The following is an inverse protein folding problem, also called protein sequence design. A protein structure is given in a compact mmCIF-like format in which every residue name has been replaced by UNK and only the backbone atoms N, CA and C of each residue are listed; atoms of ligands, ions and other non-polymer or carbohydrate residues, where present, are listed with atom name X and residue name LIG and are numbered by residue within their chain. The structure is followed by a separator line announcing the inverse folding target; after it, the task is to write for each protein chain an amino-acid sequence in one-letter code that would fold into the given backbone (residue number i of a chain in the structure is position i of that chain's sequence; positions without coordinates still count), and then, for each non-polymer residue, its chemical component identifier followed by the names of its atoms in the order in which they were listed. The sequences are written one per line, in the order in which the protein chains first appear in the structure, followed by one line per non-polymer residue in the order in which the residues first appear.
data_IF_937506135648
#
_entry.id   IF_937506135648
#
_cell.length_a   1.000
_cell.length_b   1.000
_cell.length_c   1.000
_cell.angle_alpha   90.00
_cell.angle_beta   90.00
_cell.angle_gamma   90.00
#
_symmetry.space_group_name_H-M   'P 1'
#
loop_
_entity.id
_entity.type
_entity.pdbx_description
1 polymer ?
#
# COMPACT_ATOMS: atom_id res chain seq x y z
N UNK A 1 32.05 45.53 36.24
CA UNK A 1 30.63 44.03 36.39
C UNK A 1 29.87 44.59 35.38
N UNK A 2 29.56 43.42 35.07
CA UNK A 2 28.09 43.20 34.10
C UNK A 2 26.83 42.90 34.01
N UNK A 3 26.02 43.19 33.88
CA UNK A 3 24.57 43.06 34.41
C UNK A 3 24.02 42.65 32.81
N UNK A 4 23.87 40.90 32.47
CA UNK A 4 22.77 40.50 31.24
C UNK A 4 21.15 40.55 32.11
N UNK A 5 20.48 41.10 31.74
CA UNK A 5 19.51 40.98 31.76
C UNK A 5 18.54 39.59 31.19
N UNK A 6 17.45 39.22 31.73
CA UNK A 6 17.22 37.69 31.23
C UNK A 6 15.89 38.30 31.17
N UNK A 7 15.44 37.81 29.95
CA UNK A 7 13.78 38.03 29.14
C UNK A 7 13.18 36.46 29.29
N UNK A 8 12.46 36.52 30.30
CA UNK A 8 11.44 35.11 29.87
C UNK A 8 10.23 35.75 29.16
N UNK A 9 9.85 34.43 28.55
CA UNK A 9 8.64 34.90 27.61
C UNK A 9 7.91 34.03 27.89
N UNK A 10 6.40 34.13 28.69
CA UNK A 10 5.41 33.30 29.08
C UNK A 10 4.27 33.22 27.89
N UNK A 11 4.27 32.07 27.54
CA UNK A 11 2.81 32.23 26.43
C UNK A 11 1.94 31.51 27.17
N UNK A 12 0.92 32.67 27.19
CA UNK A 12 -0.15 32.28 28.10
C UNK A 12 -1.32 31.69 26.91
N UNK A 13 -2.17 30.65 27.56
CA UNK A 13 -2.76 29.64 27.10
C UNK A 13 -4.44 29.80 27.42
N UNK A 14 -5.05 29.90 26.24
CA UNK A 14 -6.13 30.97 26.32
C UNK A 14 -7.08 29.56 25.53
N UNK A 15 -8.19 29.15 26.41
CA UNK A 15 -8.89 28.46 26.35
C UNK A 15 -10.47 28.66 26.43
N UNK A 16 -11.57 29.15 25.24
CA UNK A 16 -12.66 29.49 25.05
C UNK A 16 -13.41 28.07 25.09
N UNK A 17 -13.96 27.91 26.16
CA UNK A 17 -15.17 26.98 26.43
C UNK A 17 -16.67 28.09 25.50
N UNK A 18 -17.25 27.52 25.05
CA UNK A 18 -18.85 28.26 24.85
C UNK A 18 -19.63 26.76 24.62
N UNK A 19 -20.67 26.65 25.46
CA UNK A 19 -21.98 26.56 25.39
C UNK A 19 -22.65 26.42 26.52
N UNK A 20 -24.16 26.22 26.79
CA UNK A 20 -25.26 25.89 25.78
C UNK A 20 -26.10 26.92 26.05
N UNK A 21 -27.01 27.35 24.95
CA UNK A 21 -28.49 27.13 25.51
C UNK A 21 -29.48 26.07 24.37
N UNK A 22 -30.50 25.60 25.36
CA UNK A 22 -31.61 24.60 24.67
C UNK A 22 -32.83 26.01 24.77
N UNK A 23 -33.44 25.52 23.92
CA UNK A 23 -34.65 25.93 24.11
C UNK A 23 -35.71 25.19 23.11
N UNK A 24 -36.51 24.14 23.75
CA UNK A 24 -37.58 23.75 23.49
C UNK A 24 -38.70 24.96 22.88
N UNK A 25 -39.56 24.32 21.50
CA UNK A 25 -41.17 24.42 21.80
C UNK A 25 -41.90 23.61 21.06
N UNK A 26 -42.55 22.98 21.23
CA UNK A 26 -43.78 22.15 20.63
C UNK A 26 -44.93 22.92 20.09
N UNK A 27 -45.72 22.94 19.60
CA UNK A 27 -47.01 23.00 19.31
C UNK A 27 -47.63 22.42 17.96
N UNK A 28 -48.70 20.99 18.50
CA UNK A 28 -49.87 20.67 17.82
C UNK A 28 -50.73 21.89 17.38
N UNK A 29 -52.07 21.22 16.64
CA UNK A 29 -52.60 20.20 15.50
C UNK A 29 -53.44 20.74 14.47
N UNK A 30 -53.31 19.99 13.25
CA UNK A 30 -54.47 20.12 12.32
C UNK A 30 -54.97 21.09 11.86
N UNK A 31 -55.42 21.05 10.08
CA UNK A 31 -55.51 19.92 9.55
C UNK A 31 -55.28 20.60 8.17
N UNK A 32 -55.63 20.26 6.85
CA UNK A 32 -56.68 18.78 6.05
C UNK A 32 -56.39 18.40 4.91
N UNK A 33 -57.20 17.71 4.02
CA UNK A 33 -57.62 17.57 2.54
C UNK A 33 -57.20 18.97 1.57
N UNK A 34 -55.98 18.27 0.95
CA UNK A 34 -57.26 17.23 -0.72
C UNK A 34 -56.01 17.04 -1.56
N UNK A 35 -56.83 16.07 -2.41
CA UNK A 35 -56.18 15.84 -3.65
C UNK A 35 -56.99 15.21 -4.69
N UNK A 36 -57.38 14.87 -6.03
CA UNK A 36 -55.95 14.65 -7.07
C UNK A 36 -55.44 15.13 -8.20
N UNK A 37 -55.54 14.71 -9.35
CA UNK A 37 -55.32 14.77 -10.82
C UNK A 37 -54.28 15.34 -11.10
N UNK A 38 -53.57 15.67 -12.57
CA UNK A 38 -52.84 13.94 -13.24
C UNK A 38 -52.23 13.95 -14.73
N UNK A 39 -51.80 13.20 -15.07
CA UNK A 39 -51.50 13.48 -16.57
C UNK A 39 -50.08 13.40 -17.07
N UNK A 40 -49.39 12.66 -17.45
CA UNK A 40 -48.79 12.50 -18.51
C UNK A 40 -46.91 13.44 -19.17
N UNK A 41 -46.08 13.36 -19.79
CA UNK A 41 -45.33 12.17 -20.55
C UNK A 41 -44.53 12.49 -21.12
N UNK A 42 -43.56 11.54 -21.16
CA UNK A 42 -42.37 11.60 -22.34
C UNK A 42 -41.26 13.09 -21.85
N UNK A 43 -40.26 13.27 -22.78
CA UNK A 43 -38.99 12.67 -23.61
C UNK A 43 -38.33 11.60 -23.61
N UNK A 44 -37.51 10.91 -24.16
CA UNK A 44 -36.41 10.90 -24.62
C UNK A 44 -35.40 11.98 -25.55
N UNK A 45 -34.11 11.65 -25.20
CA UNK A 45 -33.16 12.81 -26.10
C UNK A 45 -31.62 12.10 -25.60
N UNK A 46 -30.88 12.18 -26.97
CA UNK A 46 -29.68 10.91 -26.94
C UNK A 46 -28.83 11.79 -27.88
N UNK A 47 -27.32 11.29 -27.82
CA UNK A 47 -26.26 12.26 -27.79
C UNK A 47 -25.75 13.23 -27.10
N UNK A 48 -24.69 13.05 -26.54
CA UNK A 48 -23.01 13.04 -27.52
C UNK A 48 -22.03 12.43 -27.24
N UNK A 49 -21.26 11.95 -27.79
CA UNK A 49 -20.09 11.61 -27.46
C UNK A 49 -18.98 12.92 -28.07
N UNK A 50 -18.34 13.02 -26.71
CA UNK A 50 -17.01 13.81 -27.25
C UNK A 50 -15.96 12.94 -26.42
N UNK A 51 -14.73 12.40 -27.64
CA UNK A 51 -13.48 11.65 -27.58
C UNK A 51 -12.70 12.73 -27.70
N UNK A 52 -12.67 13.12 -26.30
CA UNK A 52 -11.53 14.19 -26.02
C UNK A 52 -10.15 13.34 -25.90
N UNK A 53 -9.32 13.58 -27.07
CA UNK A 53 -8.19 12.90 -27.40
C UNK A 53 -7.12 13.82 -26.92
N UNK A 54 -6.68 13.87 -25.47
CA UNK A 54 -5.66 14.24 -24.91
C UNK A 54 -4.20 13.55 -24.82
N UNK A 55 -3.30 13.64 -26.03
CA UNK A 55 -2.19 12.76 -26.06
C UNK A 55 -1.33 13.85 -24.92
N UNK A 56 -1.26 13.50 -23.60
CA UNK A 56 0.17 13.89 -22.68
C UNK A 56 1.50 13.15 -22.82
N UNK A 57 1.93 13.80 -23.43
CA UNK A 57 3.50 13.17 -23.58
C UNK A 57 4.27 13.91 -22.32
N UNK A 58 4.54 12.58 -21.42
CA UNK A 58 5.18 12.63 -20.26
C UNK A 58 6.50 12.05 -20.13
N UNK A 59 7.32 12.23 -19.39
CA UNK A 59 9.10 12.06 -19.41
C UNK A 59 8.98 11.32 -19.13
N UNK A 60 9.40 10.12 -19.38
CA UNK A 60 9.82 8.68 -18.61
C UNK A 60 11.41 8.82 -17.54
N UNK A 61 10.83 9.62 -16.57
CA UNK A 61 12.47 9.39 -16.09
C UNK A 61 12.77 8.21 -15.24
N UNK A 62 12.77 6.80 -15.53
CA UNK A 62 13.11 5.33 -15.33
C UNK A 62 14.48 6.04 -14.24
N UNK A 63 14.38 6.02 -12.93
CA UNK A 63 15.18 5.69 -12.43
C UNK A 63 16.19 4.25 -12.04
N UNK A 64 15.28 3.40 -12.77
CA UNK A 64 15.48 1.69 -12.63
C UNK A 64 16.91 1.65 -14.56
N UNK A 65 17.86 1.62 -13.39
CA UNK A 65 19.05 1.42 -14.60
C UNK A 65 19.23 -0.07 -14.34
N UNK A 66 19.34 -0.58 -15.15
CA UNK A 66 20.03 -2.18 -15.19
C UNK A 66 20.99 -2.84 -16.27
N UNK A 67 21.39 -3.92 -15.68
CA UNK A 67 22.51 -4.62 -16.64
C UNK A 67 21.40 -5.80 -16.85
N UNK A 68 21.31 -6.37 -18.11
CA UNK A 68 20.59 -7.68 -18.22
C UNK A 68 21.81 -8.78 -18.86
N UNK A 69 22.17 -9.46 -17.96
CA UNK A 69 22.58 -10.74 -18.11
C UNK A 69 21.86 -11.55 -18.80
N UNK A 70 22.06 -12.38 -20.43
CA UNK A 70 21.97 -13.21 -20.51
C UNK A 70 22.50 -14.75 -20.27
N UNK A 71 21.97 -15.18 -19.68
CA UNK A 71 22.02 -17.03 -19.91
C UNK A 71 21.35 -17.77 -20.60
N UNK A 72 22.14 -18.37 -21.46
CA UNK A 72 20.84 -18.96 -22.22
C UNK A 72 21.65 -21.07 -21.59
N UNK A 73 21.08 -21.94 -21.98
CA UNK A 73 21.00 -23.33 -22.18
C UNK A 73 21.60 -23.83 -21.24
N UNK A 74 21.09 -25.38 -21.08
CA UNK A 74 21.69 -26.24 -20.80
C UNK A 74 20.29 -27.53 -20.69
N UNK A 75 19.81 -28.16 -21.96
CA UNK A 75 19.07 -29.02 -21.58
C UNK A 75 19.79 -30.64 -21.26
N UNK A 76 19.82 -31.74 -20.58
CA UNK A 76 20.08 -32.63 -21.14
C UNK A 76 18.76 -34.00 -20.54
N UNK A 77 18.44 -35.10 -20.92
CA UNK A 77 17.87 -36.29 -20.39
C UNK A 77 18.86 -37.00 -19.38
N UNK A 78 18.50 -38.40 -18.88
CA UNK A 78 17.75 -39.98 -19.17
C UNK A 78 17.04 -40.04 -17.85
N UNK A 79 16.32 -40.78 -17.93
CA UNK A 79 15.46 -41.79 -17.04
C UNK A 79 15.68 -42.22 -15.72
N UNK A 80 14.52 -42.07 -15.14
CA UNK A 80 14.08 -43.15 -14.02
C UNK A 80 15.07 -44.38 -13.11
N UNK A 81 15.31 -44.15 -11.72
CA UNK A 81 14.45 -45.45 -11.00
C UNK A 81 13.58 -45.34 -9.77
N UNK A 82 14.06 -46.16 -9.09
CA UNK A 82 12.36 -46.32 -8.02
C UNK A 82 12.83 -46.61 -6.77
N UNK A 83 11.89 -45.65 -5.58
CA UNK A 83 11.71 -45.88 -4.01
C UNK A 83 12.98 -44.94 -3.43
N UNK A 84 12.76 -44.92 -2.38
CA UNK A 84 12.25 -44.74 -1.30
C UNK A 84 11.57 -43.98 -0.16
N UNK A 85 10.86 -44.56 1.22
CA UNK A 85 10.05 -43.45 1.98
C UNK A 85 10.84 -42.77 2.32
N UNK A 86 10.63 -41.51 2.93
CA UNK A 86 11.29 -40.83 3.94
C UNK A 86 12.24 -39.49 3.72
N UNK A 87 11.66 -38.61 3.62
CA UNK A 87 12.68 -37.35 3.51
C UNK A 87 11.90 -36.18 3.68
N UNK A 88 12.13 -35.28 4.75
CA UNK A 88 11.23 -34.19 5.01
C UNK A 88 12.05 -32.91 4.18
N UNK A 89 11.53 -32.48 3.33
CA UNK A 89 12.39 -31.47 2.54
C UNK A 89 12.77 -30.39 3.39
N UNK A 90 13.66 -30.43 4.12
CA UNK A 90 14.57 -29.01 4.32
C UNK A 90 14.53 -28.49 2.95
N UNK A 91 13.98 -27.40 2.73
CA UNK A 91 14.03 -26.48 1.66
C UNK A 91 15.54 -25.70 1.82
N UNK A 92 16.43 -26.23 1.02
CA UNK A 92 17.96 -25.47 0.83
C UNK A 92 17.58 -24.39 0.69
N UNK A 93 17.06 -23.17 0.89
CA UNK A 93 17.18 -21.99 0.38
C UNK A 93 18.51 -21.71 0.44
N UNK A 94 19.20 -21.39 -0.49
CA UNK A 94 20.74 -21.55 -1.03
C UNK A 94 21.19 -20.25 -0.87
N UNK A 95 22.16 -19.85 0.40
CA UNK A 95 22.10 -18.54 1.38
C UNK A 95 21.93 -17.40 0.35
N UNK A 96 20.95 -16.51 0.37
CA UNK A 96 21.00 -15.96 -1.03
C UNK A 96 21.74 -14.79 -0.65
N UNK A 97 23.13 -14.51 -1.09
CA UNK A 97 24.37 -13.71 -0.79
C UNK A 97 23.78 -12.67 -1.56
N UNK A 98 23.65 -11.78 -1.10
CA UNK A 98 22.98 -10.07 -1.39
C UNK A 98 22.38 -9.14 -0.29
N UNK A 99 21.88 -8.41 -1.11
CA UNK A 99 20.94 -7.56 -0.38
C UNK A 99 19.71 -7.39 -0.31
N UNK A 100 18.26 -7.69 -0.12
CA UNK A 100 17.30 -8.17 -0.54
C UNK A 100 15.99 -7.79 0.55
N UNK A 101 14.48 -7.55 0.10
CA UNK A 101 13.76 -7.90 0.78
C UNK A 101 12.93 -9.16 0.73
N UNK A 102 12.12 -9.43 1.70
CA UNK A 102 10.84 -10.62 1.73
C UNK A 102 9.63 -10.20 1.76
N UNK A 103 8.71 -10.70 1.33
CA UNK A 103 6.89 -10.45 2.05
C UNK A 103 6.43 -11.77 2.02
N UNK A 104 6.02 -12.38 3.21
CA UNK A 104 5.28 -13.50 3.96
C UNK A 104 4.53 -13.17 5.04
N UNK A 105 3.48 -14.03 4.46
CA UNK A 105 1.96 -14.17 5.75
C UNK A 105 2.59 -14.36 6.61
N UNK A 106 1.66 -14.05 7.37
CA UNK A 106 2.23 -14.00 9.56
C UNK A 106 0.84 -15.04 9.62
N UNK A 107 -0.46 -15.45 8.96
CA UNK A 107 -1.28 -15.47 9.49
C UNK A 107 -2.27 -14.82 10.55
N UNK A 108 -1.95 -13.81 11.17
CA UNK A 108 -2.24 -12.64 11.80
C UNK A 108 -3.15 -11.81 10.88
N UNK A 109 -4.02 -10.88 11.81
CA UNK A 109 -5.22 -9.84 11.26
C UNK A 109 -4.73 -8.64 12.00
N UNK A 110 -4.65 -7.39 11.67
CA UNK A 110 -4.88 -6.17 12.76
C UNK A 110 -6.60 -6.04 13.08
N UNK A 111 -6.42 -5.31 13.90
CA UNK A 111 -7.73 -5.19 14.86
C UNK A 111 -8.73 -5.12 14.35
N UNK A 112 -8.81 -4.96 12.41
CA UNK A 112 -10.07 -4.58 11.81
C UNK A 112 -10.37 -5.48 11.04
N UNK A 113 -9.29 -6.93 10.99
CA UNK A 113 -9.83 -7.67 10.22
C UNK A 113 -8.68 -7.53 8.55
N UNK A 114 -7.80 -6.95 8.39
CA UNK A 114 -6.75 -7.08 7.68
C UNK A 114 -5.63 -7.84 7.44
N UNK A 115 -5.21 -8.86 6.74
CA UNK A 115 -4.16 -9.82 6.57
C UNK A 115 -2.90 -8.92 7.10
N UNK A 116 -2.32 -9.95 8.25
CA UNK A 116 -0.78 -9.39 7.93
C UNK A 116 0.84 -9.80 7.61
N UNK A 117 1.35 -9.11 6.80
CA UNK A 117 2.69 -9.65 6.49
C UNK A 117 3.45 -8.97 6.96
N UNK A 118 4.62 -10.06 7.00
CA UNK A 118 6.01 -9.49 7.44
C UNK A 118 6.92 -9.56 6.45
N UNK A 119 7.61 -7.84 6.37
CA UNK A 119 8.22 -7.47 5.65
C UNK A 119 9.79 -7.55 5.83
N UNK A 120 10.82 -8.32 5.43
CA UNK A 120 11.59 -8.71 6.02
C UNK A 120 12.77 -8.37 5.44
N UNK A 121 13.87 -7.15 6.23
CA UNK A 121 15.04 -6.52 5.58
C UNK A 121 16.40 -7.67 5.79
N UNK A 122 16.98 -8.02 4.36
CA UNK A 122 17.92 -8.87 4.54
C UNK A 122 19.23 -7.75 3.93
N UNK A 123 20.15 -8.22 4.70
CA UNK A 123 21.81 -7.53 4.46
C UNK A 123 22.85 -9.08 4.17
N UNK A 124 23.53 -8.91 3.11
CA UNK A 124 24.69 -9.75 3.25
C UNK A 124 23.69 -11.82 3.22
N UNK A 125 22.74 -11.81 3.01
CA UNK A 125 21.96 -12.77 3.35
C UNK A 125 21.53 -12.96 4.72
N UNK A 126 21.89 -11.77 5.71
CA UNK A 126 21.08 -11.42 6.98
C UNK A 126 20.04 -11.18 7.49
N UNK A 127 19.19 -11.69 7.83
CA UNK A 127 17.75 -10.61 8.43
C UNK A 127 18.01 -9.35 9.45
N UNK A 128 18.30 -8.12 9.02
CA UNK A 128 18.73 -6.81 9.81
C UNK A 128 17.57 -6.71 10.29
N UNK A 129 16.24 -6.18 9.77
CA UNK A 129 15.01 -6.02 10.84
C UNK A 129 13.84 -6.62 9.63
N UNK A 130 12.48 -6.24 10.55
CA UNK A 130 11.51 -6.72 9.83
C UNK A 130 10.20 -6.07 10.43
N UNK A 131 9.33 -5.87 9.65
CA UNK A 131 8.18 -5.08 10.28
C UNK A 131 7.18 -5.88 9.61
N UNK A 132 5.91 -5.46 10.60
CA UNK A 132 4.61 -5.70 10.45
C UNK A 132 3.75 -5.19 9.51
N UNK A 133 2.93 -5.54 8.19
CA UNK A 133 2.56 -4.60 7.19
C UNK A 133 1.08 -4.99 7.12
N UNK A 134 0.61 -4.15 6.26
CA UNK A 134 -0.69 -4.38 5.56
C UNK A 134 -0.57 -4.67 3.87
N UNK A 135 -1.58 -5.57 3.34
CA UNK A 135 -1.81 -5.02 1.86
C UNK A 135 -2.81 -5.75 1.55
N UNK A 136 -3.42 -4.28 0.66
CA UNK A 136 -4.94 -4.79 0.04
C UNK A 136 -5.84 -4.48 1.41
N UNK A 137 -7.73 -4.24 1.70
CA UNK A 137 -7.92 -4.54 2.56
C UNK A 137 -8.94 -5.53 3.02
N UNK A 138 -9.66 -5.81 3.83
CA UNK A 138 -9.72 -6.77 4.15
C UNK A 138 -11.04 -7.36 3.34
N UNK A 139 -11.79 -6.91 2.88
CA UNK A 139 -12.70 -7.81 2.09
C UNK A 139 -12.18 -7.65 0.39
N UNK A 140 -10.83 -7.19 0.06
CA UNK A 140 -10.51 -7.40 -0.98
C UNK A 140 -9.27 -8.31 -1.40
N UNK A 141 -8.75 -9.61 -0.29
CA UNK A 141 -7.77 -10.73 -0.05
C UNK A 141 -8.21 -11.49 -1.21
N UNK A 142 -9.39 -11.71 -1.81
CA UNK A 142 -9.14 -12.48 -2.43
C UNK A 142 -9.65 -12.17 -3.83
N UNK A 143 -9.78 -11.21 -3.87
CA UNK A 143 -10.10 -10.69 -5.66
C UNK A 143 -8.78 -10.65 -6.35
N UNK A 144 -8.89 -10.37 -7.77
CA UNK A 144 -7.77 -10.96 -8.70
C UNK A 144 -6.07 -9.70 -8.11
N UNK A 145 -5.34 -10.40 -7.80
CA UNK A 145 -4.14 -9.49 -7.62
C UNK A 145 -3.54 -9.03 -8.92
N UNK A 146 -3.58 -9.88 -10.02
CA UNK A 146 -2.94 -9.62 -11.17
C UNK A 146 -3.83 -8.41 -11.85
N UNK A 147 -4.76 -8.20 -11.52
CA UNK A 147 -5.81 -6.81 -12.22
C UNK A 147 -5.81 -5.66 -11.31
N UNK A 148 -5.52 -4.12 -12.14
CA UNK A 148 -5.42 -3.39 -11.68
C UNK A 148 -6.90 -2.47 -11.32
N UNK A 149 -7.21 -1.99 -10.21
CA UNK A 149 -8.58 -1.22 -9.57
C UNK A 149 -9.07 -2.32 -8.73
N UNK A 150 -8.37 -3.52 -8.04
CA UNK A 150 -9.15 -4.52 -7.08
C UNK A 150 -9.17 -4.23 -6.07
N UNK A 151 -7.73 -3.05 -5.56
CA UNK A 151 -7.61 -2.92 -4.47
C UNK A 151 -7.02 -4.19 -3.61
N UNK A 152 -6.91 -5.49 -4.69
CA UNK A 152 -6.29 -6.53 -3.85
C UNK A 152 -4.95 -6.51 -3.37
N UNK A 153 -4.05 -7.49 -2.97
CA UNK A 153 -2.93 -7.19 -2.61
C UNK A 153 -2.22 -7.44 -3.45
N UNK A 154 -0.60 -6.91 -3.79
CA UNK A 154 0.23 -6.96 -4.49
C UNK A 154 0.36 -8.64 -4.70
N UNK A 155 0.33 -9.03 -6.47
CA UNK A 155 0.73 -10.23 -6.64
C UNK A 155 1.90 -10.96 -6.25
N UNK A 156 1.74 -12.47 -6.00
CA UNK A 156 2.81 -12.63 -5.70
C UNK A 156 4.46 -13.04 -7.08
N UNK A 157 5.30 -12.91 -6.27
CA UNK A 157 6.53 -12.71 -7.82
C UNK A 157 7.70 -11.57 -7.00
N UNK A 158 8.38 -11.73 -7.85
CA UNK A 158 9.72 -10.65 -7.86
C UNK A 158 9.50 -9.64 -8.47
N UNK A 159 10.03 -8.56 -7.13
CA UNK A 159 9.96 -6.90 -7.44
C UNK A 159 11.25 -5.93 -7.44
N UNK A 160 11.75 -5.46 -8.78
CA UNK A 160 12.66 -4.09 -8.28
C UNK A 160 12.01 -3.43 -7.72
N UNK A 161 13.32 -3.02 -6.53
CA UNK A 161 12.77 -1.91 -5.68
C UNK A 161 13.73 -0.32 -5.92
N UNK A 162 12.80 0.89 -6.00
CA UNK A 162 13.88 1.97 -6.33
C UNK A 162 14.80 2.33 -5.46
N UNK A 163 15.60 3.29 -5.66
CA UNK A 163 16.42 3.43 -4.92
C UNK A 163 15.72 4.95 -4.54
N UNK A 164 15.13 5.72 -4.37
CA UNK A 164 14.36 7.05 -4.30
C UNK A 164 13.12 6.99 -4.18
N UNK A 165 12.56 7.98 -3.73
CA UNK A 165 11.17 8.21 -3.04
C UNK A 165 10.77 9.38 -3.75
N UNK A 166 9.27 8.51 -4.79
CA UNK A 166 8.49 9.82 -5.17
C UNK A 166 7.66 10.24 -4.00
N UNK A 167 7.08 11.38 -4.61
CA UNK A 167 5.41 12.00 -3.35
C UNK A 167 4.27 10.71 -4.01
N UNK A 168 3.57 10.46 -2.97
CA UNK A 168 2.29 9.69 -3.29
C UNK A 168 1.12 10.76 -4.02
N UNK A 169 0.97 9.71 -4.55
CA UNK A 169 -0.21 10.12 -5.73
C UNK A 169 -1.93 10.28 -5.27
N UNK A 170 -1.61 9.60 -4.20
CA UNK A 170 -2.98 8.88 -3.53
C UNK A 170 -2.96 9.35 -2.06
N UNK A 171 -3.99 9.13 -1.06
CA UNK A 171 -4.26 9.71 0.37
C UNK A 171 -3.55 8.56 0.83
N UNK A 172 -3.63 7.16 1.15
CA UNK A 172 -2.72 6.03 1.44
C UNK A 172 -1.56 6.34 1.37
N UNK A 173 -0.77 7.03 0.34
CA UNK A 173 0.12 6.46 -0.15
C UNK A 173 1.15 8.31 0.83
N UNK A 174 0.13 9.35 1.00
CA UNK A 174 1.13 10.24 2.19
C UNK A 174 1.99 10.72 0.95
N UNK A 175 2.90 11.59 2.48
CA UNK A 175 3.78 13.04 1.65
C UNK A 175 5.15 12.24 0.69
N UNK A 176 5.45 10.19 1.18
CA UNK A 176 6.47 9.76 0.27
C UNK A 176 5.91 8.74 0.12
N UNK A 177 6.63 7.91 -0.88
CA UNK A 177 6.47 7.17 -1.48
C UNK A 177 8.05 6.21 -2.30
N UNK A 178 7.51 4.92 -1.92
CA UNK A 178 8.88 4.24 -2.70
C UNK A 178 8.48 3.41 -3.02
N UNK A 179 8.20 3.35 -4.87
CA UNK A 179 7.90 2.25 -6.18
C UNK A 179 8.70 1.15 -5.75
N UNK A 180 7.58 -0.12 -6.27
CA UNK A 180 8.10 -1.21 -6.61
C UNK A 180 7.63 -1.63 -8.27
N UNK A 181 8.63 -2.24 -8.99
CA UNK A 181 7.91 -2.56 -10.29
C UNK A 181 8.20 -4.19 -10.44
N UNK A 182 7.02 -4.67 -10.86
CA UNK A 182 6.54 -6.01 -11.06
C UNK A 182 7.97 -6.66 -11.85
N UNK A 183 9.01 -7.63 -11.94
CA UNK A 183 9.90 -8.26 -12.82
C UNK A 183 9.46 -9.41 -13.42
N UNK A 184 7.86 -9.64 -13.55
CA UNK A 184 6.95 -10.49 -14.12
C UNK A 184 5.84 -9.71 -15.04
N UNK A 185 4.95 -10.71 -16.02
CA UNK A 185 3.84 -9.75 -16.56
C UNK A 185 2.30 -9.87 -15.33
N UNK A 186 2.19 -8.81 -15.16
CA UNK A 186 0.76 -8.41 -14.61
C UNK A 186 0.39 -7.22 -15.17
N UNK A 187 -1.09 -6.89 -14.69
CA UNK A 187 -2.10 -6.12 -14.99
C UNK A 187 -2.14 -4.99 -13.70
N UNK A 188 -1.62 -5.24 -12.80
CA UNK A 188 -1.03 -4.02 -11.79
C UNK A 188 0.24 -3.26 -12.20
N UNK A 189 -0.02 -1.44 -11.73
CA UNK A 189 1.09 -0.50 -11.92
C UNK A 189 1.13 -0.04 -10.43
N UNK A 190 1.82 1.23 -10.35
CA UNK A 190 1.40 1.93 -8.95
C UNK A 190 1.64 1.53 -8.13
N UNK A 191 2.43 0.51 -7.82
CA UNK A 191 2.61 -0.03 -6.27
C UNK A 191 3.71 0.31 -5.77
N UNK A 192 3.64 -0.05 -4.42
CA UNK A 192 4.90 0.45 -3.77
C UNK A 192 4.99 0.61 -2.23
N UNK A 193 5.78 1.28 -1.27
CA UNK A 193 5.82 0.75 -0.21
C UNK A 193 5.59 2.35 0.67
N UNK A 194 4.77 2.67 1.40
CA UNK A 194 4.43 3.54 1.83
C UNK A 194 4.54 3.46 3.92
N UNK A 195 4.13 4.64 4.69
CA UNK A 195 3.74 4.86 5.87
C UNK A 195 1.44 4.50 5.21
N UNK A 196 0.84 3.43 5.85
CA UNK A 196 -0.25 4.07 5.63
C UNK A 196 -0.84 4.68 6.48
N UNK A 197 -1.63 6.00 6.47
CA UNK A 197 -1.89 6.98 7.71
C UNK A 197 -3.73 5.90 7.84
N UNK A 198 -4.23 5.20 7.98
CA UNK A 198 -5.12 4.88 7.96
C UNK A 198 -4.81 3.42 9.01
N UNK A 199 -4.01 3.03 8.97
CA UNK A 199 -3.65 1.90 10.16
C UNK A 199 -4.15 1.74 11.57
N UNK A 200 -4.98 0.44 11.58
CA UNK A 200 -5.80 0.28 12.69
C UNK A 200 -7.47 1.62 13.20
N UNK A 201 -7.00 2.68 12.44
CA UNK A 201 -8.29 3.30 12.18
C UNK A 201 -9.71 3.03 11.77
N UNK A 202 -10.39 2.97 13.09
CA UNK A 202 -12.04 2.48 12.32
C UNK A 202 -12.81 3.66 11.85
N UNK A 203 -12.54 4.37 10.50
CA UNK A 203 -12.82 4.97 9.49
C UNK A 203 -12.91 4.71 8.14
N UNK A 204 -13.05 3.15 8.13
CA UNK A 204 -13.58 2.36 6.76
C UNK A 204 -12.52 2.77 5.92
N UNK A 205 -11.31 2.96 5.83
CA UNK A 205 -10.30 3.23 5.16
C UNK A 205 -9.04 1.91 5.54
N UNK A 206 -8.91 1.51 6.47
CA UNK A 206 -7.69 0.91 6.88
C UNK A 206 -7.36 -0.45 6.12
N UNK A 207 -6.00 -0.61 5.99
CA UNK A 207 -5.58 -0.87 5.00
C UNK A 207 -4.71 0.11 3.77
N UNK A 208 -4.64 -1.11 2.71
CA UNK A 208 -4.39 -0.48 1.08
C UNK A 208 -5.07 -0.65 -0.03
N UNK A 209 -4.89 0.07 -0.92
CA UNK A 209 -5.09 -0.46 -2.52
C UNK A 209 -4.12 -1.59 -2.78
N UNK A 210 -3.38 -1.96 -2.36
CA UNK A 210 -2.46 -3.25 -2.46
C UNK A 210 -1.32 -2.91 -2.50
N UNK A 211 -0.81 -1.35 -2.26
CA UNK A 211 0.65 -1.28 -1.53
C UNK A 211 0.81 -1.98 -0.12
N UNK A 212 2.07 -1.84 0.14
CA UNK A 212 2.52 -2.41 1.65
C UNK A 212 2.62 -1.11 2.03
N UNK A 213 1.61 -1.32 3.10
CA UNK A 213 1.62 -0.01 4.32
C UNK A 213 2.36 -0.67 6.03
N UNK A 214 3.35 0.10 5.78
CA UNK A 214 3.89 0.17 7.28
C UNK A 214 3.29 1.20 8.34
N UNK A 215 3.29 0.69 9.74
CA UNK A 215 2.22 1.19 10.74
C UNK A 215 2.78 2.72 10.79
N UNK A 216 4.02 2.83 10.86
CA UNK A 216 4.33 4.07 11.16
C UNK A 216 5.06 4.96 10.30
N UNK A 217 5.79 6.40 10.15
CA UNK A 217 6.26 7.21 9.75
C UNK A 217 7.76 6.70 9.92
N UNK A 218 8.09 6.14 11.08
CA UNK A 218 9.68 5.75 11.56
C UNK A 218 9.78 4.20 10.81
N UNK A 219 8.99 3.19 10.94
CA UNK A 219 9.40 2.01 10.35
C UNK A 219 9.25 2.31 8.69
N UNK A 220 9.25 3.17 8.20
CA UNK A 220 9.13 3.89 6.88
C UNK A 220 10.20 4.25 6.52
N UNK A 221 10.66 5.30 7.39
CA UNK A 221 12.08 6.21 7.20
C UNK A 221 13.36 5.11 7.62
N UNK A 222 13.20 4.04 8.13
CA UNK A 222 14.09 2.80 8.35
C UNK A 222 14.15 2.04 7.08
N UNK A 223 12.92 1.67 6.67
CA UNK A 223 12.93 0.86 5.56
C UNK A 223 13.75 1.68 4.53
N UNK A 224 13.58 3.11 4.16
CA UNK A 224 14.11 3.97 3.38
C UNK A 224 15.18 4.34 3.86
N UNK A 225 15.93 4.11 4.83
CA UNK A 225 17.37 4.43 5.16
C UNK A 225 18.06 3.04 5.02
N UNK A 226 17.32 1.43 5.01
CA UNK A 226 17.93 0.31 4.59
C UNK A 226 18.16 0.02 2.99
N UNK A 227 16.95 0.90 2.53
CA UNK A 227 17.38 1.29 0.84
C UNK A 227 18.11 1.83 0.44
N UNK A 228 18.85 3.04 1.04
CA UNK A 228 19.73 3.99 0.53
C UNK A 228 21.29 3.44 1.12
N UNK A 229 21.19 2.69 2.21
CA UNK A 229 22.52 2.07 2.58
C UNK A 229 22.86 0.87 1.89
N UNK A 230 21.76 -0.63 1.81
CA UNK A 230 21.81 -1.58 1.17
C UNK A 230 21.62 -1.97 -0.34
N UNK A 231 20.76 -0.91 -0.94
CA UNK A 231 20.62 -0.81 -2.47
C UNK A 231 20.19 -2.31 -2.39
N UNK A 232 18.95 -3.02 -1.72
CA UNK A 232 18.26 -4.26 -2.54
C UNK A 232 17.94 -4.50 -3.85
N UNK A 233 18.81 -5.70 -4.11
CA UNK A 233 18.63 -6.18 -5.19
C UNK A 233 17.07 -6.10 -5.78
N UNK A 234 16.24 -7.19 -5.10
CA UNK A 234 14.65 -7.19 -5.53
C UNK A 234 13.96 -7.17 -3.93
N UNK A 235 13.02 -7.05 -3.94
CA UNK A 235 12.06 -7.82 -3.59
C UNK A 235 10.86 -9.15 -4.08
N UNK A 236 11.37 -9.66 -2.89
CA UNK A 236 10.26 -11.62 -3.68
C UNK A 236 8.92 -11.48 -2.39
N UNK A 237 7.73 -11.85 -3.06
CA UNK A 237 6.86 -11.54 -2.23
C UNK A 237 6.33 -13.10 -2.70
N UNK A 238 5.46 -13.72 -1.72
CA UNK A 238 5.24 -15.20 -1.28
C UNK A 238 4.16 -15.15 -0.65
N UNK A 239 2.87 -14.46 -0.64
CA UNK A 239 1.95 -14.11 0.61
C UNK A 239 0.56 -15.11 -0.06
N UNK A 240 0.33 -15.51 -0.69
CA UNK A 240 -0.72 -16.70 -0.82
C UNK A 240 -2.13 -16.29 -0.30
#
# INVERSE_FOLDING_TARGET
MSLSCVAIASCSANAQLKSPQVLDNQQSAKSTEKSPDKIASSTTDNLSNNNTNLSVNQEDKNDFTSPVGNLSDVSNSVEAEKSTKGNSKSQKYSATTGNYMKLLPTGQTNALGNPMYKLSLFANGQEVNSYMIVAGRANTQNRDRHRSGTEAPLPDGRYRVAKSTTPGTIVEAGDRFLPIQPLFRTGRSALGIHYDPSFNKNNGEDGTSGCIGLQTRDEFSEVLKYVRTYKPQFLDVAIK
#
